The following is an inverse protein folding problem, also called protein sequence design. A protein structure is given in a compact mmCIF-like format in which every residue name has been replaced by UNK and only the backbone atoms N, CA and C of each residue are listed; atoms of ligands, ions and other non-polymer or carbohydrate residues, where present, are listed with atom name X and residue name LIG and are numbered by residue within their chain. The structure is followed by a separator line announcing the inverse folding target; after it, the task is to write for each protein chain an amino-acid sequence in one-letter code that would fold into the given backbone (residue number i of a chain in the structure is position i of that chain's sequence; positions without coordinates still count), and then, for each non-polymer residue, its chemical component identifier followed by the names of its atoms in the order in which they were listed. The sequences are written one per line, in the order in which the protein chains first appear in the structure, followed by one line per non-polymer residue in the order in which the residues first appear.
data_IF_618264325530
#
_entry.id   IF_618264325530
#
_cell.length_a   1.000
_cell.length_b   1.000
_cell.length_c   1.000
_cell.angle_alpha   90.00
_cell.angle_beta   90.00
_cell.angle_gamma   90.00
#
_symmetry.space_group_name_H-M   'P 1'
#
loop_
_entity.id
_entity.type
_entity.pdbx_description
1 polymer ?
#
# COMPACT_ATOMS: atom_id res chain seq x y z
N UNK A 1 -12.41 -12.13 32.54
CA UNK A 1 -12.77 -10.95 33.39
C UNK A 1 -12.91 -12.04 34.46
N UNK A 2 -11.97 -12.10 35.20
CA UNK A 2 -11.89 -12.31 36.91
C UNK A 2 -10.91 -12.08 37.79
N UNK A 3 -10.93 -10.44 37.84
CA UNK A 3 -9.43 -9.64 38.36
C UNK A 3 -9.82 -10.00 39.90
N UNK A 4 -8.92 -10.90 40.54
CA UNK A 4 -9.07 -11.54 41.99
C UNK A 4 -7.94 -10.70 43.01
N UNK A 5 -8.41 -9.90 43.77
CA UNK A 5 -7.65 -8.96 44.84
C UNK A 5 -6.92 -9.90 45.62
N UNK A 6 -5.68 -9.44 45.73
CA UNK A 6 -4.93 -10.57 46.96
C UNK A 6 -5.39 -10.86 48.11
N UNK A 7 -5.74 -11.73 48.50
CA UNK A 7 -6.00 -12.39 50.14
C UNK A 7 -4.42 -12.64 50.76
N UNK A 8 -4.85 -12.19 51.92
CA UNK A 8 -3.08 -12.55 53.02
C UNK A 8 -4.07 -13.71 53.74
N UNK A 9 -3.09 -14.79 53.82
CA UNK A 9 -3.25 -16.02 55.06
C UNK A 9 -1.62 -16.09 55.06
N UNK A 10 -1.52 -16.34 56.63
CA UNK A 10 -0.25 -16.30 56.98
C UNK A 10 0.89 -15.76 56.41
N UNK A 11 0.88 -15.04 55.89
CA UNK A 11 1.95 -13.77 55.78
C UNK A 11 2.55 -14.10 54.36
N UNK A 12 2.07 -15.09 53.40
CA UNK A 12 2.09 -15.07 51.98
C UNK A 12 0.99 -14.17 51.22
N UNK A 13 1.25 -13.89 50.04
CA UNK A 13 0.02 -13.37 48.80
C UNK A 13 0.30 -14.65 48.05
N UNK A 14 -1.80 -15.33 47.66
CA UNK A 14 -1.68 -16.37 46.47
C UNK A 14 -2.74 -15.84 45.63
N UNK A 15 -2.21 -15.81 44.41
CA UNK A 15 -3.08 -15.83 43.51
C UNK A 15 -3.83 -17.01 42.92
N UNK A 16 -5.43 -16.99 42.49
CA UNK A 16 -6.13 -17.86 42.21
C UNK A 16 -6.00 -18.38 40.75
N UNK A 17 -5.60 -19.02 40.08
CA UNK A 17 -6.00 -19.63 38.69
C UNK A 17 -6.18 -20.20 38.23
N UNK A 18 -7.84 -20.43 37.53
CA UNK A 18 -8.17 -22.13 37.37
C UNK A 18 -8.78 -22.91 38.47
N UNK A 19 -8.85 -22.33 39.88
CA UNK A 19 -9.59 -23.14 40.75
C UNK A 19 -8.29 -23.59 42.09
N UNK A 20 -6.99 -23.66 41.12
CA UNK A 20 -5.82 -23.91 42.11
C UNK A 20 -5.13 -22.36 42.47
N UNK A 21 -4.81 -22.61 44.13
CA UNK A 21 -4.16 -21.62 44.62
C UNK A 21 -2.35 -22.18 44.56
N UNK A 22 -1.56 -21.11 43.98
CA UNK A 22 -0.73 -21.11 43.02
C UNK A 22 0.18 -20.35 44.13
N UNK A 23 1.34 -20.89 45.18
CA UNK A 23 1.91 -19.75 45.91
C UNK A 23 2.64 -18.74 45.01
N UNK A 24 2.13 -17.85 45.56
CA UNK A 24 3.34 -16.12 44.73
C UNK A 24 4.51 -16.72 45.35
N UNK A 25 5.30 -16.78 43.45
CA UNK A 25 6.81 -17.45 43.83
C UNK A 25 7.19 -15.76 44.14
N UNK A 26 7.93 -16.05 44.97
CA UNK A 26 8.70 -14.54 45.52
C UNK A 26 9.99 -14.91 44.78
N UNK A 27 9.95 -13.46 43.32
CA UNK A 27 10.87 -13.40 42.31
C UNK A 27 12.03 -12.88 43.82
N UNK A 28 13.12 -13.56 43.47
CA UNK A 28 14.36 -13.45 44.15
C UNK A 28 14.44 -12.15 44.32
N UNK A 29 14.95 -11.25 45.70
CA UNK A 29 15.06 -10.19 46.08
C UNK A 29 16.09 -9.10 45.78
N UNK A 30 16.40 -9.40 44.51
CA UNK A 30 17.05 -8.55 43.38
C UNK A 30 16.68 -6.82 43.07
N UNK A 31 17.48 -5.70 42.95
CA UNK A 31 16.96 -4.86 42.51
C UNK A 31 17.62 -5.20 41.21
N UNK A 32 16.64 -4.67 40.22
CA UNK A 32 16.58 -4.65 38.56
C UNK A 32 17.42 -2.71 38.19
N UNK A 33 18.12 -2.45 37.64
CA UNK A 33 18.64 -0.99 36.96
C UNK A 33 18.63 -1.30 36.01
N UNK A 34 18.09 -0.59 34.71
CA UNK A 34 18.24 -0.12 33.34
C UNK A 34 18.80 1.14 33.23
N UNK A 35 20.16 1.33 32.35
CA UNK A 35 20.79 2.44 32.15
C UNK A 35 20.73 2.92 30.52
N UNK A 36 21.44 3.90 29.93
CA UNK A 36 21.77 3.69 28.65
C UNK A 36 23.06 4.10 28.62
N UNK A 37 23.80 3.28 27.06
CA UNK A 37 24.71 3.43 26.50
C UNK A 37 25.64 4.92 26.70
N UNK A 38 26.75 5.04 28.01
CA UNK A 38 27.57 6.66 27.91
C UNK A 38 26.85 7.17 28.93
N UNK A 39 25.90 6.93 29.80
CA UNK A 39 24.74 7.71 30.66
C UNK A 39 25.87 7.32 32.05
N UNK A 40 24.96 7.51 32.94
CA UNK A 40 26.05 7.67 34.62
C UNK A 40 24.39 6.68 35.40
N UNK A 41 24.77 5.60 36.17
CA UNK A 41 23.67 5.04 36.91
C UNK A 41 24.00 4.68 38.32
N UNK A 42 23.22 5.41 38.87
CA UNK A 42 23.34 5.05 40.54
C UNK A 42 23.25 3.75 41.18
N UNK A 43 23.85 2.92 41.86
CA UNK A 43 23.77 1.53 42.08
C UNK A 43 23.54 1.64 43.66
N UNK A 44 22.23 1.72 44.52
CA UNK A 44 22.02 1.64 45.61
C UNK A 44 22.99 0.96 46.61
N UNK A 45 22.63 1.69 47.86
CA UNK A 45 23.55 0.62 49.03
C UNK A 45 22.14 0.09 49.78
N UNK A 46 22.36 -0.78 50.74
CA UNK A 46 21.62 -1.32 51.15
C UNK A 46 20.45 -0.73 52.18
N UNK A 47 19.18 -0.92 52.29
CA UNK A 47 18.49 0.28 52.95
C UNK A 47 19.04 -0.17 54.69
N UNK A 48 18.34 0.93 55.34
CA UNK A 48 18.47 1.04 56.83
C UNK A 48 19.46 1.21 57.21
N UNK A 49 20.64 1.29 57.07
CA UNK A 49 22.16 1.70 57.24
C UNK A 49 22.49 2.58 58.44
N UNK A 50 22.51 2.79 59.58
CA UNK A 50 22.78 4.12 59.88
C UNK A 50 24.59 3.96 60.27
N UNK A 51 25.02 2.89 60.34
CA UNK A 51 26.52 3.34 60.48
C UNK A 51 27.09 2.60 59.84
N UNK A 52 28.01 2.94 58.28
CA UNK A 52 28.47 2.31 57.53
C UNK A 52 30.51 1.91 58.11
N UNK A 53 30.86 0.86 58.45
CA UNK A 53 32.18 0.96 58.88
C UNK A 53 33.12 0.68 57.38
N UNK A 54 32.57 -0.37 56.99
CA UNK A 54 33.40 -0.85 55.58
C UNK A 54 32.11 -1.43 54.68
N UNK A 55 32.42 -1.02 53.28
CA UNK A 55 32.26 -1.34 51.92
C UNK A 55 32.83 -2.05 51.45
N UNK A 56 31.88 -3.35 50.61
CA UNK A 56 32.60 -3.47 49.27
C UNK A 56 31.64 -3.80 48.17
N UNK A 57 32.39 -3.25 46.66
CA UNK A 57 31.19 -3.47 45.33
C UNK A 57 32.14 -4.71 44.76
N UNK A 58 30.95 -6.16 44.11
CA UNK A 58 31.78 -6.73 43.40
C UNK A 58 30.80 -6.88 42.53
N UNK A 59 31.54 -6.96 41.17
CA UNK A 59 30.74 -7.71 40.02
C UNK A 59 30.89 -9.58 39.81
N UNK A 60 29.67 -9.61 39.71
CA UNK A 60 29.34 -11.05 39.95
C UNK A 60 29.74 -11.61 38.00
N UNK A 61 30.72 -12.21 37.80
CA UNK A 61 30.92 -13.12 36.23
C UNK A 61 30.37 -14.87 36.46
N UNK A 62 29.29 -14.85 36.87
CA UNK A 62 28.77 -16.24 37.34
C UNK A 62 29.37 -17.47 37.63
N UNK A 63 31.27 -17.21 37.88
CA UNK A 63 32.16 -18.15 37.92
C UNK A 63 33.46 -17.35 39.08
N UNK A 64 32.58 -16.46 39.34
CA UNK A 64 33.29 -15.63 40.43
C UNK A 64 33.00 -14.36 40.82
N UNK A 65 33.07 -13.51 41.76
CA UNK A 65 33.36 -12.09 41.99
C UNK A 65 34.96 -11.34 41.40
N UNK A 66 34.61 -9.98 40.89
CA UNK A 66 35.72 -9.13 40.98
C UNK A 66 35.81 -8.01 41.76
N UNK A 67 36.19 -7.99 43.15
CA UNK A 67 36.48 -6.62 43.20
C UNK A 67 36.28 -5.36 43.05
N UNK A 68 34.96 -4.28 42.76
CA UNK A 68 34.93 -2.94 42.25
C UNK A 68 35.89 -1.74 42.93
N UNK A 69 35.67 -2.33 44.32
CA UNK A 69 35.89 -1.56 45.46
C UNK A 69 35.89 -2.05 46.94
N UNK A 70 36.71 -1.67 47.63
CA UNK A 70 37.02 -1.64 49.08
C UNK A 70 37.33 -0.65 49.94
N UNK A 71 36.00 0.22 51.06
CA UNK A 71 36.35 0.80 51.69
C UNK A 71 35.85 0.83 53.09
N UNK A 72 37.19 1.39 53.83
CA UNK A 72 37.00 1.33 55.32
C UNK A 72 36.64 2.60 55.81
N UNK A 73 35.42 2.71 57.03
CA UNK A 73 35.62 4.20 57.84
C UNK A 73 37.14 5.07 58.25
N UNK A 74 37.71 6.47 57.86
CA UNK A 74 38.41 6.72 58.32
C UNK A 74 40.02 6.72 57.45
N UNK A 75 39.53 5.72 56.21
CA UNK A 75 40.50 5.32 55.00
C UNK A 75 40.45 6.83 54.06
N UNK A 76 41.21 7.93 53.72
CA UNK A 76 40.96 9.16 53.33
C UNK A 76 40.37 8.74 51.49
N UNK A 77 41.37 7.70 51.11
CA UNK A 77 40.23 7.54 49.57
C UNK A 77 39.79 5.86 49.15
N UNK A 78 38.90 6.24 48.68
CA UNK A 78 38.22 4.66 48.51
C UNK A 78 38.90 3.85 47.40
N UNK A 79 39.65 2.42 47.67
CA UNK A 79 40.34 1.57 46.84
C UNK A 79 39.39 1.45 45.55
N UNK A 80 39.52 1.83 44.49
CA UNK A 80 38.64 1.35 43.56
C UNK A 80 39.46 0.73 42.29
N UNK A 81 39.35 -0.67 42.03
CA UNK A 81 39.98 -1.57 41.02
C UNK A 81 39.79 -1.23 39.84
N UNK A 82 40.68 -1.17 38.87
CA UNK A 82 40.36 -1.42 37.59
C UNK A 82 39.51 -2.55 36.99
N UNK A 83 38.65 -2.28 35.71
CA UNK A 83 38.51 -1.22 34.86
C UNK A 83 38.09 -0.03 35.46
N UNK A 84 37.20 0.00 36.70
CA UNK A 84 36.18 1.24 37.21
C UNK A 84 37.14 2.14 37.66
N UNK A 85 38.03 2.33 37.98
CA UNK A 85 38.86 3.53 38.05
C UNK A 85 38.91 4.57 36.96
N UNK A 86 38.50 5.75 37.23
CA UNK A 86 37.95 6.92 36.83
C UNK A 86 36.87 7.24 36.39
N UNK A 87 35.91 6.43 36.34
CA UNK A 87 34.85 5.97 36.09
C UNK A 87 33.44 5.71 37.06
N UNK A 88 33.87 4.98 38.04
CA UNK A 88 33.41 4.92 39.20
C UNK A 88 33.57 5.87 40.74
N UNK A 89 32.16 6.57 41.00
CA UNK A 89 32.20 6.92 42.38
C UNK A 89 31.45 7.27 43.21
N UNK A 90 32.41 7.03 44.69
CA UNK A 90 32.01 5.97 45.69
C UNK A 90 30.91 7.42 46.68
N UNK A 91 29.60 6.74 47.19
CA UNK A 91 29.38 7.95 48.38
C UNK A 91 29.51 7.10 49.60
N UNK A 92 30.58 7.58 50.46
CA UNK A 92 30.40 6.88 51.67
C UNK A 92 29.52 7.42 52.72
N UNK A 93 28.89 8.13 52.59
CA UNK A 93 27.65 8.23 53.79
C UNK A 93 26.68 7.28 53.28
N UNK A 94 26.06 6.56 52.21
CA UNK A 94 24.87 5.92 52.15
C UNK A 94 25.88 4.62 51.43
N UNK A 95 26.86 4.01 51.32
CA UNK A 95 27.34 2.97 50.86
C UNK A 95 26.81 2.82 49.25
N UNK A 96 26.94 3.43 48.52
CA UNK A 96 25.98 3.77 46.82
C UNK A 96 27.24 3.72 46.74
N UNK A 97 27.17 3.42 44.44
CA UNK A 97 27.95 3.47 43.81
C UNK A 97 27.55 3.96 42.31
N UNK A 98 27.95 4.94 42.20
CA UNK A 98 27.52 6.02 40.65
C UNK A 98 28.41 5.40 39.56
N UNK A 99 28.04 4.62 38.94
CA UNK A 99 29.10 4.15 37.57
C UNK A 99 28.86 5.40 36.29
N UNK A 100 29.86 5.84 35.98
CA UNK A 100 29.53 6.96 34.97
C UNK A 100 30.20 6.14 33.60
N UNK A 101 29.66 6.97 32.55
CA UNK A 101 29.74 6.74 31.19
C UNK A 101 29.59 4.61 30.68
N UNK A 102 28.67 4.26 31.10
CA UNK A 102 28.11 2.70 31.05
C UNK A 102 28.53 2.25 29.87
N UNK A 103 28.85 1.19 29.75
CA UNK A 103 29.01 0.59 28.30
C UNK A 103 28.03 -0.93 28.49
N UNK A 104 27.71 -1.39 27.50
CA UNK A 104 27.08 -2.72 27.57
C UNK A 104 27.56 -3.66 28.07
N UNK A 105 28.89 -4.05 28.21
CA UNK A 105 30.08 -4.57 28.74
C UNK A 105 29.46 -4.64 30.28
N UNK A 106 28.97 -3.53 30.99
CA UNK A 106 28.96 -3.04 32.28
C UNK A 106 27.83 -4.12 32.90
N UNK A 107 26.43 -4.36 31.88
CA UNK A 107 25.67 -5.26 32.02
C UNK A 107 26.24 -6.30 32.98
N UNK A 108 25.41 -6.54 34.32
CA UNK A 108 25.42 -7.90 34.97
C UNK A 108 25.44 -7.92 36.63
N UNK A 109 25.61 -8.58 37.19
CA UNK A 109 25.13 -8.45 38.51
C UNK A 109 26.12 -7.89 39.18
N UNK A 110 25.71 -6.55 40.65
CA UNK A 110 26.53 -5.83 41.07
C UNK A 110 26.20 -6.78 42.27
N UNK A 111 27.15 -6.76 43.72
CA UNK A 111 26.84 -6.88 45.02
C UNK A 111 27.58 -5.67 45.76
N UNK A 112 26.53 -5.25 47.04
CA UNK A 112 27.79 -4.38 48.22
C UNK A 112 27.70 -5.48 49.00
N UNK A 113 28.34 -5.46 49.49
CA UNK A 113 28.72 -5.72 51.28
C UNK A 113 28.59 -4.68 51.92
N UNK A 114 27.73 -4.70 53.14
CA UNK A 114 28.22 -3.21 54.02
C UNK A 114 28.73 -3.89 55.45
N UNK A 115 29.55 -3.51 55.69
CA UNK A 115 30.09 -4.29 57.42
C UNK A 115 30.47 -5.31 57.27
N UNK A 116 31.63 -6.05 56.72
CA UNK A 116 31.30 -7.81 56.47
C UNK A 116 30.97 -8.24 57.56
N UNK A 117 31.08 -8.03 58.67
CA UNK A 117 30.34 -9.15 59.49
C UNK A 117 28.92 -9.58 59.66
N UNK A 118 28.23 -8.61 59.16
CA UNK A 118 26.66 -8.77 59.59
C UNK A 118 25.75 -9.32 58.15
N UNK A 119 26.24 -9.38 57.04
CA UNK A 119 26.63 -10.34 55.94
C UNK A 119 24.88 -9.55 55.31
N UNK A 120 24.93 -8.36 55.48
CA UNK A 120 23.89 -7.60 54.96
C UNK A 120 24.66 -7.47 53.55
N UNK A 121 23.99 -8.16 52.68
CA UNK A 121 24.44 -8.10 51.08
C UNK A 121 23.28 -7.62 50.31
N UNK A 122 23.23 -6.79 49.28
CA UNK A 122 22.34 -6.27 48.42
C UNK A 122 22.68 -6.49 46.73
N UNK A 123 22.13 -7.38 46.08
CA UNK A 123 22.30 -7.49 44.85
C UNK A 123 22.00 -7.18 43.88
N UNK A 124 22.03 -6.37 42.66
CA UNK A 124 21.79 -5.60 41.67
C UNK A 124 21.80 -5.82 40.24
N UNK A 125 20.90 -6.21 39.25
CA UNK A 125 21.07 -6.91 37.96
C UNK A 125 20.78 -5.03 37.32
N UNK A 126 22.24 -4.79 36.68
CA UNK A 126 21.96 -3.69 35.93
C UNK A 126 22.09 -4.42 34.38
N UNK A 127 21.37 -4.05 33.71
CA UNK A 127 20.95 -4.17 32.46
C UNK A 127 21.55 -2.86 31.57
N UNK A 128 22.53 -2.64 30.63
CA UNK A 128 23.20 -0.98 29.88
C UNK A 128 22.44 -1.93 28.54
N UNK A 129 21.42 -0.89 28.03
CA UNK A 129 20.98 -0.71 26.54
C UNK A 129 20.92 0.33 25.80
N UNK A 130 22.01 0.28 24.66
CA UNK A 130 21.65 1.17 23.47
C UNK A 130 20.34 1.38 23.53
N UNK A 131 19.72 2.97 22.89
CA UNK A 131 18.64 3.56 22.84
C UNK A 131 17.79 2.86 21.46
N UNK A 132 16.79 2.76 21.41
CA UNK A 132 15.85 2.37 20.14
C UNK A 132 15.88 3.50 19.31
N UNK A 133 16.66 2.82 18.22
CA UNK A 133 16.66 3.70 16.55
C UNK A 133 15.04 3.38 16.26
N UNK A 134 14.78 4.95 15.42
CA UNK A 134 13.64 5.06 14.81
C UNK A 134 12.81 3.96 13.53
N UNK A 135 11.97 3.05 14.08
CA UNK A 135 11.41 2.22 12.99
C UNK A 135 10.95 2.54 11.92
N UNK A 136 11.63 1.63 10.89
CA UNK A 136 10.83 1.88 9.74
C UNK A 136 9.92 1.38 9.46
N UNK A 137 8.56 1.67 8.59
CA UNK A 137 7.70 0.97 8.17
C UNK A 137 7.62 1.00 6.71
N UNK A 138 7.48 -0.52 6.43
CA UNK A 138 6.86 -0.93 4.77
C UNK A 138 5.34 -1.74 4.80
N UNK A 139 4.91 -1.15 3.64
CA UNK A 139 3.52 -2.07 3.69
C UNK A 139 3.58 -2.65 1.84
N UNK A 140 2.66 -4.03 2.18
CA UNK A 140 2.96 -4.42 0.93
C UNK A 140 1.61 -3.41 0.17
N UNK A 141 2.05 -4.00 -1.17
CA UNK A 141 0.44 -3.35 -1.67
C UNK A 141 -0.57 -3.85 -1.42
N UNK A 142 -1.47 -3.36 -0.79
CA UNK A 142 -2.93 -3.93 -0.50
C UNK A 142 -4.01 -3.65 -1.14
N UNK A 143 -4.67 -4.82 -1.42
CA UNK A 143 -5.93 -4.71 -2.17
C UNK A 143 -6.63 -5.50 -1.59
N UNK A 144 -8.59 -4.62 -1.46
CA UNK A 144 -9.36 -4.87 -1.22
C UNK A 144 -9.79 -6.58 -1.46
N UNK A 145 -10.48 -7.40 -0.19
CA UNK A 145 -10.39 -8.38 0.12
C UNK A 145 -9.60 -8.90 0.40
N UNK A 146 -8.34 -9.15 -0.21
CA UNK A 146 -6.98 -9.47 0.06
C UNK A 146 -6.68 -9.62 1.35
N UNK A 147 -5.21 -10.37 1.72
CA UNK A 147 -4.61 -10.31 3.18
C UNK A 147 -3.60 -9.47 2.77
N UNK A 148 -3.19 -8.49 3.72
CA UNK A 148 -2.03 -7.45 3.60
C UNK A 148 -1.27 -7.61 5.31
N UNK A 149 -0.11 -6.84 4.59
CA UNK A 149 0.52 -6.50 6.27
C UNK A 149 1.74 -5.18 5.56
N UNK A 150 1.63 -4.59 7.33
CA UNK A 150 2.82 -3.72 7.57
C UNK A 150 3.36 -4.47 8.40
N UNK A 151 4.94 -4.17 8.26
CA UNK A 151 5.96 -4.61 8.62
C UNK A 151 6.67 -3.17 9.60
N UNK A 152 7.19 -3.82 10.89
CA UNK A 152 7.63 -2.23 11.32
C UNK A 152 8.93 -3.32 12.08
N UNK A 153 10.25 -2.31 11.04
CA UNK A 153 11.89 -3.02 11.78
C UNK A 153 12.62 -1.76 12.39
N UNK A 154 13.15 -2.26 13.03
CA UNK A 154 14.08 -1.80 13.87
C UNK A 154 15.79 -1.57 13.93
N UNK A 155 16.20 -1.25 13.33
CA UNK A 155 18.15 -1.55 13.07
C UNK A 155 18.83 -1.61 13.99
N UNK A 156 18.48 -0.69 14.77
CA UNK A 156 19.82 -0.37 16.50
C UNK A 156 18.63 -0.43 17.70
N UNK A 157 19.59 -0.71 18.74
CA UNK A 157 19.00 -0.82 19.87
C UNK A 157 18.21 -2.15 19.87
N UNK A 158 17.46 -3.18 20.90
CA UNK A 158 16.95 -4.41 21.27
C UNK A 158 15.61 -3.85 21.84
N UNK A 159 14.80 -4.05 21.29
CA UNK A 159 13.62 -4.13 21.40
C UNK A 159 12.39 -4.53 22.43
N UNK A 160 12.16 -4.41 23.33
CA UNK A 160 11.52 -5.34 23.78
C UNK A 160 9.99 -5.24 23.98
N UNK A 161 8.96 -4.52 23.51
CA UNK A 161 7.86 -4.45 23.39
C UNK A 161 7.40 -3.53 22.25
N UNK A 162 6.25 -3.92 21.12
CA UNK A 162 6.34 -3.31 19.99
C UNK A 162 4.76 -3.10 20.28
N UNK A 163 4.50 -1.84 19.79
CA UNK A 163 3.11 -1.27 19.76
C UNK A 163 2.47 -0.67 18.51
N UNK A 164 1.13 -1.04 18.11
CA UNK A 164 0.46 -0.35 16.51
C UNK A 164 -0.79 0.20 17.20
N UNK A 165 -0.45 1.61 16.54
CA UNK A 165 -2.08 2.22 16.64
C UNK A 165 -2.29 2.74 14.94
N UNK A 166 -3.74 2.94 15.33
CA UNK A 166 -4.50 3.25 14.11
C UNK A 166 -4.70 4.86 14.15
N UNK A 167 -4.56 5.89 12.96
CA UNK A 167 -5.37 7.20 13.33
C UNK A 167 -4.97 7.75 14.70
N UNK A 168 -3.73 7.14 15.40
CA UNK A 168 -3.54 7.51 16.84
C UNK A 168 -4.10 6.97 17.69
N UNK A 169 -5.10 6.43 17.37
CA UNK A 169 -5.58 5.44 18.59
C UNK A 169 -5.11 3.84 18.64
N UNK A 170 -5.27 3.34 19.69
CA UNK A 170 -4.52 1.99 19.88
C UNK A 170 -5.64 0.75 18.84
N UNK A 171 -4.77 -0.38 18.32
CA UNK A 171 -5.94 -0.73 16.98
C UNK A 171 -7.30 -1.29 17.96
N UNK A 172 -8.27 -1.35 16.98
CA UNK A 172 -9.21 -1.42 17.05
C UNK A 172 -9.52 -2.99 17.52
N UNK A 173 -9.95 -3.23 18.34
CA UNK A 173 -10.35 -5.14 18.69
C UNK A 173 -11.08 -5.61 17.47
N UNK A 174 -11.02 -5.63 16.58
CA UNK A 174 -11.87 -5.99 15.21
C UNK A 174 -11.26 -7.42 14.62
N UNK A 175 -11.98 -8.22 14.17
CA UNK A 175 -11.11 -9.36 13.54
C UNK A 175 -10.29 -9.20 12.50
N UNK A 176 -10.24 -8.02 11.77
CA UNK A 176 -9.24 -8.09 10.92
C UNK A 176 -7.84 -7.40 10.95
N UNK A 177 -7.43 -7.55 12.31
CA UNK A 177 -6.23 -7.53 12.59
C UNK A 177 -5.12 -8.18 13.27
N UNK A 178 -3.89 -9.18 12.65
CA UNK A 178 -3.49 -9.81 13.73
C UNK A 178 -1.90 -9.42 13.82
N UNK A 179 -1.60 -9.58 15.02
CA UNK A 179 0.30 -9.42 15.01
C UNK A 179 0.24 -10.69 15.02
N UNK A 180 2.00 -10.27 14.65
CA UNK A 180 2.90 -11.89 15.03
C UNK A 180 3.28 -11.75 15.99
N UNK A 181 3.87 -13.22 16.25
CA UNK A 181 4.29 -13.37 17.86
C UNK A 181 5.26 -12.41 18.22
N UNK A 182 6.28 -11.69 17.26
CA UNK A 182 7.22 -10.77 17.79
C UNK A 182 6.02 -8.84 17.39
N UNK A 183 5.18 -9.06 17.06
CA UNK A 183 4.54 -7.96 17.04
C UNK A 183 5.01 -6.86 16.34
N UNK A 184 5.82 -7.34 15.65
CA UNK A 184 6.86 -6.64 14.28
C UNK A 184 6.21 -6.54 13.19
N UNK A 185 5.16 -7.49 13.00
CA UNK A 185 4.20 -7.67 11.66
C UNK A 185 2.98 -7.64 11.90
N UNK A 186 2.58 -6.51 11.30
CA UNK A 186 0.20 -6.15 11.28
C UNK A 186 -0.27 -6.84 9.98
N UNK A 187 -0.85 -7.68 10.36
CA UNK A 187 -1.64 -8.35 9.24
C UNK A 187 -2.84 -7.75 9.35
N UNK A 188 -3.21 -7.42 8.06
CA UNK A 188 -4.66 -7.21 7.33
C UNK A 188 -5.68 -7.94 6.85
N UNK A 189 -6.31 -8.96 7.59
CA UNK A 189 -7.45 -9.95 6.94
C UNK A 189 -8.63 -9.48 6.21
N UNK A 190 -8.28 -9.80 5.15
CA UNK A 190 -9.56 -9.03 4.16
C UNK A 190 -9.31 -7.82 3.78
N UNK A 191 -8.69 -7.56 3.56
CA UNK A 191 -8.26 -5.36 4.05
C UNK A 191 -9.60 -4.70 2.84
N UNK A 192 -10.19 -3.91 3.78
CA UNK A 192 -11.41 -3.00 3.69
C UNK A 192 -10.92 -1.38 3.15
N UNK A 193 -11.81 -0.73 3.12
CA UNK A 193 -11.76 0.57 2.71
C UNK A 193 -11.13 1.30 4.17
N UNK A 194 -12.07 0.71 4.96
CA UNK A 194 -12.08 1.09 6.27
C UNK A 194 -10.78 0.73 7.33
N UNK A 195 -9.74 0.42 6.54
CA UNK A 195 -8.54 0.23 7.11
C UNK A 195 -7.50 0.97 6.66
N UNK A 196 -8.12 1.72 5.76
CA UNK A 196 -6.97 2.93 5.43
C UNK A 196 -6.98 4.14 6.26
N UNK A 197 -5.31 4.59 6.56
CA UNK A 197 -5.18 5.50 7.36
C UNK A 197 -4.15 5.54 7.63
N UNK A 198 -3.61 6.48 8.70
CA UNK A 198 -2.34 6.11 9.62
C UNK A 198 -1.74 5.27 10.26
N UNK A 199 -1.21 4.32 10.28
CA UNK A 199 -0.75 3.44 10.77
C UNK A 199 0.21 3.33 11.70
N UNK A 200 0.96 3.55 12.96
CA UNK A 200 2.07 3.78 13.80
C UNK A 200 2.52 3.19 14.55
N UNK A 201 4.00 2.57 14.31
CA UNK A 201 3.99 1.46 15.15
C UNK A 201 5.19 2.10 16.44
N UNK A 202 4.99 2.04 17.45
CA UNK A 202 5.83 1.97 18.46
C UNK A 202 6.58 1.18 18.80
N UNK A 203 7.86 1.52 18.97
CA UNK A 203 9.18 0.36 19.64
C UNK A 203 9.94 1.12 20.92
N UNK A 204 10.28 0.10 21.33
CA UNK A 204 10.55 0.39 23.22
C UNK A 204 11.09 -0.31 23.87
N UNK A 205 12.22 0.18 25.02
CA UNK A 205 12.91 -1.09 25.41
C UNK A 205 13.00 -0.02 27.13
N UNK A 206 13.71 -0.88 27.86
CA UNK A 206 13.28 -0.18 29.44
C UNK A 206 14.30 0.98 29.60
N UNK A 207 14.19 1.49 28.49
CA UNK A 207 15.23 3.02 28.49
C UNK A 207 14.70 3.92 27.45
N UNK A 208 14.37 4.03 26.17
CA UNK A 208 13.60 4.89 25.74
C UNK A 208 12.67 3.99 24.63
N UNK A 209 12.15 4.83 23.65
CA UNK A 209 11.08 4.09 22.92
C UNK A 209 11.48 5.16 22.00
N UNK A 210 10.46 4.79 20.66
CA UNK A 210 10.53 5.71 19.22
C UNK A 210 9.31 5.26 18.78
N UNK A 211 8.94 5.96 18.10
CA UNK A 211 7.44 5.85 16.64
C UNK A 211 7.74 6.51 15.73
N UNK A 212 6.93 5.75 14.59
CA UNK A 212 7.00 6.12 13.52
C UNK A 212 5.42 5.74 12.91
N UNK A 213 5.52 6.92 11.92
CA UNK A 213 3.72 6.70 11.29
C UNK A 213 3.89 6.12 9.47
N UNK A 214 3.09 5.12 8.98
CA UNK A 214 3.04 5.36 7.59
C UNK A 214 1.56 5.26 7.30
N UNK A 215 1.47 5.97 6.36
CA UNK A 215 -0.37 6.34 5.60
C UNK A 215 -0.19 4.65 4.48
N UNK A 216 -1.14 4.21 5.01
CA UNK A 216 -1.63 3.32 4.30
C UNK A 216 -3.25 2.76 3.80
N UNK A 217 -3.00 2.91 2.20
CA UNK A 217 -3.89 2.70 1.29
C UNK A 217 -4.18 1.23 0.75
N UNK A 218 -5.61 0.82 0.99
CA UNK A 218 -6.02 -0.32 0.14
C UNK A 218 -6.28 -0.16 -1.31
N UNK A 219 -6.29 -0.22 -1.82
CA UNK A 219 -6.80 -0.55 -3.64
C UNK A 219 -7.83 -1.30 -4.03
N UNK A 220 -8.93 -0.73 -4.62
CA UNK A 220 -10.00 -1.82 -4.93
C UNK A 220 -9.76 -2.65 -6.13
N UNK A 221 -8.80 -2.36 -7.03
CA UNK A 221 -7.99 -2.97 -8.00
C UNK A 221 -6.82 -3.82 -7.56
N UNK A 222 -6.65 -4.91 -8.03
CA UNK A 222 -5.09 -5.63 -8.19
C UNK A 222 -4.86 -5.14 -9.08
N UNK A 223 -3.01 -4.46 -8.70
CA UNK A 223 -2.29 -3.80 -9.24
C UNK A 223 -2.05 -4.95 -11.11
N UNK A 224 -2.22 -6.06 -11.16
CA UNK A 224 -2.17 -6.38 -12.92
C UNK A 224 -3.58 -6.12 -13.35
N UNK A 225 -4.42 -6.34 -12.66
CA UNK A 225 -5.84 -5.75 -13.66
C UNK A 225 -5.92 -4.25 -13.64
N UNK A 226 -4.98 -3.49 -12.89
CA UNK A 226 -5.18 -1.88 -13.15
C UNK A 226 -4.23 -1.42 -14.43
N UNK A 227 -3.07 -2.06 -14.29
CA UNK A 227 -1.58 -2.10 -15.73
C UNK A 227 -2.77 -2.58 -16.78
N UNK A 228 -3.01 -4.27 -16.39
CA UNK A 228 -4.31 -4.29 -17.87
C UNK A 228 -4.78 -2.99 -18.44
N UNK A 229 -5.70 -2.55 -17.56
CA UNK A 229 -7.03 -1.48 -17.80
C UNK A 229 -6.17 -0.55 -18.47
N UNK A 230 -4.85 0.11 -18.17
CA UNK A 230 -4.10 1.20 -18.47
C UNK A 230 -3.40 0.57 -19.90
N UNK A 231 -2.92 -0.46 -20.14
CA UNK A 231 -2.45 -0.70 -21.76
C UNK A 231 -3.45 -1.25 -22.34
N UNK A 232 -4.92 -1.56 -22.01
CA UNK A 232 -6.22 -1.71 -23.19
C UNK A 232 -6.60 -0.55 -23.53
N UNK A 233 -7.08 0.57 -22.59
CA UNK A 233 -7.04 1.52 -22.95
C UNK A 233 -6.15 2.55 -23.96
N UNK A 234 -4.82 2.60 -23.42
CA UNK A 234 -3.87 3.27 -24.79
C UNK A 234 -3.93 2.30 -26.07
N UNK A 235 -4.09 1.13 -26.20
CA UNK A 235 -4.42 0.45 -27.26
C UNK A 235 -5.50 1.10 -28.05
N UNK A 236 -6.64 1.15 -27.17
CA UNK A 236 -8.14 1.70 -27.59
C UNK A 236 -8.00 2.77 -28.35
N UNK A 237 -7.14 3.58 -27.94
CA UNK A 237 -6.52 5.13 -28.37
C UNK A 237 -5.64 5.14 -29.96
N UNK A 238 -4.99 4.21 -29.61
CA UNK A 238 -4.13 3.94 -31.00
C UNK A 238 -5.00 3.47 -32.28
N UNK A 239 -5.80 2.40 -31.72
CA UNK A 239 -6.89 1.63 -32.56
C UNK A 239 -8.11 3.09 -33.67
N UNK A 240 -7.99 3.69 -32.63
CA UNK A 240 -8.93 4.77 -33.17
C UNK A 240 -8.02 6.01 -33.76
N UNK A 241 -7.16 6.29 -33.49
CA UNK A 241 -6.10 7.34 -33.99
C UNK A 241 -5.51 6.72 -35.81
N UNK A 242 -5.33 5.43 -35.40
CA UNK A 242 -4.59 4.62 -36.29
C UNK A 242 -5.68 4.68 -38.37
N UNK A 243 -7.00 4.43 -37.35
CA UNK A 243 -8.58 4.45 -38.25
C UNK A 243 -8.71 5.97 -39.06
N UNK A 244 -8.31 7.13 -38.30
CA UNK A 244 -8.18 8.26 -38.51
C UNK A 244 -7.13 8.52 -40.16
N UNK A 245 -5.95 7.64 -40.30
CA UNK A 245 -5.30 7.38 -40.83
C UNK A 245 -5.46 7.30 -42.06
N UNK A 246 -6.34 6.16 -41.84
CA UNK A 246 -7.06 5.32 -43.30
C UNK A 246 -8.55 6.13 -43.92
N UNK A 247 -9.05 6.86 -42.94
CA UNK A 247 -10.42 7.64 -43.43
C UNK A 247 -9.54 9.19 -43.93
N UNK A 248 -9.18 9.95 -43.94
CA UNK A 248 -8.48 11.04 -44.08
C UNK A 248 -8.00 11.05 -45.52
N UNK A 249 -7.43 9.80 -46.43
CA UNK A 249 -7.18 9.92 -47.61
C UNK A 249 -8.90 9.32 -48.52
N UNK A 250 -9.37 9.00 -47.75
CA UNK A 250 -10.39 8.47 -48.22
C UNK A 250 -11.21 9.87 -48.73
N UNK A 251 -11.24 10.61 -48.24
CA UNK A 251 -12.05 11.97 -47.94
C UNK A 251 -11.65 12.49 -48.94
N UNK A 252 -9.94 12.58 -48.96
CA UNK A 252 -9.35 13.56 -50.26
C UNK A 252 -9.11 12.83 -51.42
N UNK A 253 -9.74 11.61 -51.25
CA UNK A 253 -9.31 11.15 -52.61
C UNK A 253 -10.36 11.63 -54.47
N UNK A 254 -11.45 12.66 -53.71
CA UNK A 254 -12.53 12.99 -54.35
C UNK A 254 -11.79 14.24 -55.14
N UNK A 255 -10.57 14.64 -54.26
CA UNK A 255 -9.73 15.87 -55.28
C UNK A 255 -8.84 15.30 -56.15
N UNK A 256 -8.54 14.51 -56.19
CA UNK A 256 -7.76 13.41 -56.99
C UNK A 256 -7.59 12.72 -57.67
N UNK A 257 -9.27 12.81 -58.50
CA UNK A 257 -9.96 12.08 -59.60
C UNK A 257 -9.60 10.52 -59.77
N UNK A 258 -9.57 9.68 -58.26
CA UNK A 258 -9.26 8.36 -58.65
C UNK A 258 -10.59 7.90 -57.83
N UNK A 259 -11.27 7.35 -58.49
CA UNK A 259 -12.24 6.45 -57.94
C UNK A 259 -12.22 5.38 -56.81
N UNK A 260 -12.23 5.30 -55.43
CA UNK A 260 -11.27 4.43 -55.01
C UNK A 260 -12.72 3.40 -55.17
N UNK A 261 -11.96 1.94 -55.72
CA UNK A 261 -12.73 1.10 -56.10
C UNK A 261 -13.47 0.15 -54.97
N UNK A 262 -14.79 -0.27 -55.28
CA UNK A 262 -15.80 -0.80 -53.79
C UNK A 262 -14.74 -2.19 -53.21
N UNK A 263 -13.91 -2.84 -54.19
CA UNK A 263 -13.02 -4.16 -53.76
C UNK A 263 -11.90 -3.16 -53.15
N UNK A 264 -11.86 -2.43 -52.45
CA UNK A 264 -10.60 -1.31 -51.33
C UNK A 264 -11.41 -1.39 -50.32
N UNK A 265 -12.76 -0.85 -50.40
CA UNK A 265 -13.56 -0.12 -49.04
C UNK A 265 -13.87 -1.77 -48.13
N UNK A 266 -14.31 -2.77 -48.90
CA UNK A 266 -15.13 -4.16 -48.34
C UNK A 266 -13.77 -4.60 -47.74
N UNK A 267 -13.15 -4.99 -48.31
CA UNK A 267 -11.77 -5.57 -47.09
C UNK A 267 -11.42 -5.30 -46.14
N UNK A 268 -11.79 -3.95 -45.71
CA UNK A 268 -11.21 -3.21 -45.05
C UNK A 268 -12.85 -3.06 -43.92
N UNK A 269 -13.36 -2.71 -44.27
CA UNK A 269 -14.65 -2.69 -43.51
C UNK A 269 -14.30 -4.55 -42.84
N UNK A 270 -14.43 -5.17 -43.85
CA UNK A 270 -14.09 -6.88 -43.44
C UNK A 270 -13.35 -6.97 -42.31
N UNK A 271 -11.72 -6.26 -42.64
CA UNK A 271 -10.62 -6.68 -41.33
C UNK A 271 -10.94 -5.48 -40.08
N UNK A 272 -11.89 -4.32 -40.53
CA UNK A 272 -12.08 -3.46 -39.09
C UNK A 272 -13.65 -5.03 -38.21
N UNK A 273 -14.41 -5.35 -39.25
CA UNK A 273 -15.12 -6.26 -38.33
C UNK A 273 -14.54 -7.23 -37.64
N UNK A 274 -13.68 -7.97 -38.68
CA UNK A 274 -12.99 -8.98 -38.22
C UNK A 274 -12.26 -8.99 -36.49
N UNK A 275 -11.53 -7.46 -36.78
CA UNK A 275 -10.90 -7.66 -35.41
C UNK A 275 -11.82 -7.15 -34.39
N UNK A 276 -13.38 -6.87 -34.65
CA UNK A 276 -13.97 -6.40 -33.07
C UNK A 276 -14.77 -7.56 -32.67
N UNK A 277 -14.84 -8.48 -34.05
CA UNK A 277 -15.55 -10.12 -33.29
C UNK A 277 -14.45 -10.59 -33.13
N UNK A 278 -13.03 -10.33 -32.91
CA UNK A 278 -12.12 -11.32 -32.66
C UNK A 278 -11.77 -10.80 -30.97
N UNK A 279 -11.79 -9.28 -31.26
CA UNK A 279 -11.84 -9.06 -29.49
C UNK A 279 -12.83 -9.43 -28.82
N UNK A 280 -14.40 -9.17 -29.61
CA UNK A 280 -15.38 -9.59 -28.32
C UNK A 280 -15.24 -11.24 -27.82
N UNK A 281 -14.80 -11.79 -29.07
CA UNK A 281 -14.71 -13.27 -28.87
C UNK A 281 -13.43 -13.53 -28.10
N UNK A 282 -12.33 -13.35 -27.60
CA UNK A 282 -11.11 -12.89 -27.31
C UNK A 282 -11.79 -12.66 -25.77
N UNK A 283 -12.36 -11.72 -25.42
CA UNK A 283 -13.06 -11.14 -24.39
C UNK A 283 -13.90 -12.68 -23.72
N UNK A 284 -15.15 -12.56 -24.02
CA UNK A 284 -15.73 -13.70 -23.86
C UNK A 284 -14.99 -15.20 -23.48
N UNK A 285 -14.46 -15.50 -24.33
CA UNK A 285 -13.22 -17.02 -24.19
C UNK A 285 -12.38 -16.37 -22.55
N UNK A 286 -12.34 -15.04 -22.61
CA UNK A 286 -11.37 -14.90 -21.15
C UNK A 286 -12.15 -14.75 -20.13
N UNK A 287 -14.15 -14.28 -20.04
CA UNK A 287 -14.91 -13.93 -18.90
C UNK A 287 -15.92 -15.88 -18.85
N UNK A 288 -16.19 -16.00 -19.83
CA UNK A 288 -16.94 -17.34 -19.53
C UNK A 288 -16.62 -18.02 -20.81
N UNK A 289 -15.69 -19.54 -20.64
CA UNK A 289 -15.26 -20.28 -21.36
C UNK A 289 -16.14 -21.45 -21.88
N UNK A 290 -17.47 -21.90 -21.62
CA UNK A 290 -18.37 -22.29 -21.46
C UNK A 290 -19.51 -21.98 -22.29
N UNK A 291 -19.66 -21.31 -22.91
CA UNK A 291 -20.48 -20.53 -23.88
C UNK A 291 -20.37 -20.81 -25.64
N UNK A 292 -19.27 -21.04 -26.09
CA UNK A 292 -18.99 -21.36 -27.60
C UNK A 292 -19.03 -22.44 -28.30
N UNK A 293 -20.32 -23.85 -27.69
CA UNK A 293 -20.08 -24.79 -28.34
C UNK A 293 -21.60 -24.73 -29.25
N UNK A 294 -22.13 -23.49 -29.36
CA UNK A 294 -23.56 -24.32 -30.23
C UNK A 294 -23.80 -22.98 -31.55
N UNK A 295 -22.82 -22.70 -32.30
CA UNK A 295 -23.65 -21.90 -33.47
C UNK A 295 -22.56 -22.11 -34.86
N UNK A 296 -23.96 -23.25 -35.36
CA UNK A 296 -23.96 -23.72 -36.75
C UNK A 296 -25.34 -23.28 -37.23
N UNK A 297 -25.66 -22.43 -37.66
CA UNK A 297 -26.85 -22.13 -38.40
C UNK A 297 -27.39 -20.95 -39.52
N UNK A 298 -27.63 -20.89 -40.74
CA UNK A 298 -27.75 -20.44 -41.76
C UNK A 298 -28.86 -18.81 -41.54
N UNK A 299 -29.30 -18.75 -40.35
CA UNK A 299 -30.25 -17.39 -39.67
C UNK A 299 -29.69 -16.62 -39.46
N UNK A 300 -27.88 -16.32 -39.13
CA UNK A 300 -26.83 -15.83 -38.70
C UNK A 300 -26.66 -14.52 -39.95
N UNK A 301 -27.04 -15.29 -41.26
CA UNK A 301 -26.68 -14.06 -42.60
C UNK A 301 -27.77 -13.15 -43.07
N UNK A 302 -29.50 -13.39 -42.53
CA UNK A 302 -30.39 -12.51 -42.17
C UNK A 302 -30.29 -11.56 -41.08
N UNK A 303 -29.54 -11.68 -39.86
CA UNK A 303 -29.40 -10.80 -38.93
C UNK A 303 -28.72 -9.61 -38.93
N UNK A 304 -27.49 -9.56 -40.17
CA UNK A 304 -26.91 -8.55 -40.92
C UNK A 304 -27.46 -7.02 -40.86
N UNK A 305 -28.69 -6.82 -40.97
CA UNK A 305 -28.94 -5.63 -41.69
C UNK A 305 -29.42 -4.69 -40.39
N UNK A 306 -29.73 -5.60 -39.14
CA UNK A 306 -30.15 -4.86 -37.57
C UNK A 306 -28.63 -4.83 -37.03
N UNK A 307 -27.60 -5.74 -37.24
CA UNK A 307 -26.62 -5.78 -36.30
C UNK A 307 -25.76 -4.67 -36.26
N UNK A 308 -25.83 -3.37 -37.08
CA UNK A 308 -24.94 -2.29 -36.43
C UNK A 308 -25.39 -1.57 -35.94
N UNK A 309 -26.76 -1.17 -35.20
CA UNK A 309 -27.55 -0.44 -34.22
C UNK A 309 -27.67 -1.35 -32.94
N UNK A 310 -27.59 -2.67 -33.38
CA UNK A 310 -27.91 -3.42 -32.00
C UNK A 310 -25.96 -3.88 -32.28
N UNK A 311 -25.55 -3.73 -32.57
CA UNK A 311 -23.77 -3.96 -31.86
C UNK A 311 -23.27 -2.58 -31.07
N UNK A 312 -23.98 -1.33 -31.32
CA UNK A 312 -23.36 -0.27 -31.07
C UNK A 312 -24.06 0.41 -29.66
N UNK A 313 -25.42 -0.88 -29.40
CA UNK A 313 -26.03 -0.72 -28.14
C UNK A 313 -25.54 -1.92 -27.35
N UNK A 314 -25.01 -2.72 -27.49
CA UNK A 314 -24.59 -3.87 -27.42
C UNK A 314 -23.14 -3.81 -26.48
N UNK A 315 -22.15 -2.77 -27.31
CA UNK A 315 -21.07 -2.23 -26.67
C UNK A 315 -21.53 -1.06 -25.71
N UNK A 316 -22.11 -0.34 -25.82
CA UNK A 316 -22.88 0.69 -25.38
C UNK A 316 -22.80 0.00 -23.94
N UNK A 317 -24.13 -1.27 -23.48
CA UNK A 317 -24.39 -1.64 -22.31
C UNK A 317 -23.31 -2.55 -21.73
N UNK A 318 -22.43 -3.14 -22.71
CA UNK A 318 -21.33 -3.63 -22.15
C UNK A 318 -20.46 -3.46 -21.39
N UNK A 319 -19.89 -2.24 -22.15
CA UNK A 319 -19.01 -1.02 -21.54
C UNK A 319 -19.46 0.00 -20.29
N UNK A 320 -20.68 -0.26 -20.28
CA UNK A 320 -21.59 0.66 -19.46
C UNK A 320 -21.75 0.10 -18.13
N UNK A 321 -21.61 -1.53 -18.27
CA UNK A 321 -22.01 -2.61 -17.24
C UNK A 321 -20.37 -3.07 -16.39
N UNK A 322 -19.16 -2.68 -17.82
CA UNK A 322 -17.94 -2.88 -17.36
C UNK A 322 -17.53 -1.96 -16.64
N UNK A 323 -17.14 -0.73 -16.75
CA UNK A 323 -17.39 0.67 -16.00
C UNK A 323 -18.07 0.71 -14.69
N UNK A 324 -19.34 0.15 -14.40
CA UNK A 324 -20.04 0.30 -13.15
C UNK A 324 -19.05 -0.87 -12.43
N UNK A 325 -19.03 -1.94 -12.96
CA UNK A 325 -18.28 -3.25 -12.22
C UNK A 325 -16.50 -2.76 -11.46
N UNK A 326 -16.35 -1.81 -12.56
CA UNK A 326 -14.74 -1.57 -12.11
C UNK A 326 -14.83 -0.39 -10.98
N UNK A 327 -16.19 0.66 -10.80
CA UNK A 327 -16.37 1.52 -9.83
C UNK A 327 -17.11 1.08 -8.98
N UNK A 328 -17.45 -0.17 -8.88
CA UNK A 328 -17.76 -1.25 -7.78
C UNK A 328 -16.69 -1.13 -6.60
N UNK A 329 -15.90 -2.34 -7.58
CA UNK A 329 -14.19 -2.56 -6.93
C UNK A 329 -13.27 -1.73 -6.41
N UNK A 330 -13.52 -0.75 -6.95
CA UNK A 330 -12.99 0.54 -6.44
C UNK A 330 -13.35 1.34 -5.26
N UNK A 331 -14.80 1.25 -5.37
CA UNK A 331 -15.30 1.83 -3.96
C UNK A 331 -14.79 0.87 -2.66
N UNK A 332 -14.69 -0.29 -3.34
CA UNK A 332 -14.03 -0.81 -2.09
C UNK A 332 -12.80 -1.07 -1.25
N UNK A 333 -12.25 0.32 -1.80
CA UNK A 333 -10.86 0.50 -2.10
C UNK A 333 -11.00 2.44 -1.36
N UNK A 334 -9.88 2.98 -0.97
CA UNK A 334 -9.46 4.08 -0.70
C UNK A 334 -8.16 5.24 -1.82
N UNK A 335 -7.64 3.84 -2.58
CA UNK A 335 -6.90 4.77 -4.01
C UNK A 335 -7.79 5.69 -4.38
N UNK A 336 -7.27 6.87 -5.05
CA UNK A 336 -8.11 7.60 -5.63
C UNK A 336 -8.19 7.02 -7.18
N UNK A 337 -9.62 7.16 -7.77
CA UNK A 337 -9.89 6.45 -8.65
C UNK A 337 -9.19 7.20 -10.16
N UNK A 338 -8.33 6.02 -10.96
CA UNK A 338 -7.41 6.41 -12.08
C UNK A 338 -8.53 6.92 -13.05
N UNK A 339 -9.07 8.40 -13.43
CA UNK A 339 -10.15 8.85 -14.19
C UNK A 339 -9.95 8.47 -15.35
N UNK A 340 -10.52 7.39 -15.31
CA UNK A 340 -10.88 6.69 -16.94
C UNK A 340 -11.79 7.61 -17.41
N UNK A 341 -12.80 8.59 -17.03
CA UNK A 341 -13.73 9.62 -17.70
C UNK A 341 -13.16 10.54 -18.59
N UNK A 342 -11.79 10.76 -18.07
CA UNK A 342 -11.01 11.70 -19.31
C UNK A 342 -11.15 10.88 -20.47
N UNK A 343 -10.36 9.54 -20.37
CA UNK A 343 -9.74 8.68 -21.53
C UNK A 343 -11.30 8.29 -22.42
N UNK A 344 -12.25 7.89 -21.41
CA UNK A 344 -13.51 7.31 -22.23
C UNK A 344 -14.30 8.40 -22.95
N UNK A 345 -14.31 9.80 -22.76
CA UNK A 345 -14.53 10.77 -23.27
C UNK A 345 -13.84 11.18 -24.30
N UNK A 346 -12.65 11.13 -24.25
CA UNK A 346 -11.45 11.40 -25.22
C UNK A 346 -11.85 10.17 -26.15
N UNK A 347 -11.72 9.29 -26.04
CA UNK A 347 -11.81 8.11 -27.28
C UNK A 347 -13.50 8.08 -27.93
N UNK A 348 -14.46 8.37 -26.69
CA UNK A 348 -15.83 8.64 -27.09
C UNK A 348 -15.92 10.20 -28.44
N UNK A 349 -15.16 11.32 -28.17
CA UNK A 349 -15.17 12.20 -28.95
C UNK A 349 -14.01 11.90 -30.09
N UNK A 350 -13.24 11.20 -29.77
CA UNK A 350 -12.38 10.19 -31.07
C UNK A 350 -13.16 9.78 -32.21
N UNK A 351 -14.10 8.83 -31.51
CA UNK A 351 -14.78 7.79 -32.68
C UNK A 351 -16.37 8.34 -33.00
N UNK A 352 -16.72 9.40 -32.15
CA UNK A 352 -17.73 10.55 -32.89
C UNK A 352 -17.94 11.71 -34.18
N UNK A 353 -16.14 11.93 -34.04
CA UNK A 353 -15.86 12.48 -35.19
C UNK A 353 -15.80 11.67 -36.19
N UNK A 354 -15.32 10.59 -37.01
CA UNK A 354 -16.09 9.74 -37.70
C UNK A 354 -16.97 10.00 -38.25
N UNK A 355 -18.06 10.19 -37.55
CA UNK A 355 -19.58 10.01 -37.62
C UNK A 355 -19.70 11.40 -38.31
N UNK A 356 -19.52 12.67 -37.38
CA UNK A 356 -19.39 13.68 -38.11
C UNK A 356 -18.85 14.28 -39.67
N UNK A 357 -18.20 13.59 -39.65
CA UNK A 357 -16.68 13.67 -41.06
C UNK A 357 -17.58 12.96 -42.55
N UNK A 358 -18.08 11.59 -41.69
CA UNK A 358 -18.77 11.47 -42.93
C UNK A 358 -20.52 11.99 -43.08
N UNK A 359 -21.19 12.29 -42.34
CA UNK A 359 -22.37 13.52 -41.91
C UNK A 359 -22.20 14.50 -43.00
N UNK A 360 -20.97 15.38 -42.24
CA UNK A 360 -20.77 16.16 -43.31
C UNK A 360 -20.11 16.02 -44.98
N UNK A 361 -19.78 14.87 -45.09
CA UNK A 361 -19.06 14.41 -46.57
C UNK A 361 -20.27 14.33 -47.29
N UNK A 362 -21.25 13.68 -46.71
CA UNK A 362 -22.76 12.87 -46.98
C UNK A 362 -23.46 14.28 -47.40
N UNK A 363 -23.49 15.42 -46.44
CA UNK A 363 -23.78 16.40 -47.12
C UNK A 363 -23.41 17.67 -47.62
N UNK A 364 -22.34 17.44 -47.77
CA UNK A 364 -21.61 18.12 -49.04
C UNK A 364 -21.71 17.72 -50.10
N UNK A 365 -21.95 16.71 -50.56
CA UNK A 365 -22.10 15.69 -51.78
C UNK A 365 -23.47 15.93 -52.03
N UNK A 366 -24.80 15.67 -51.57
CA UNK A 366 -25.60 16.38 -51.65
C UNK A 366 -26.12 17.60 -51.87
N UNK A 367 -25.68 18.10 -51.62
CA UNK A 367 -25.30 19.86 -52.18
C UNK A 367 -24.58 19.93 -53.65
N UNK A 368 -23.94 19.28 -53.91
CA UNK A 368 -22.77 19.17 -55.36
C UNK A 368 -23.71 18.46 -56.40
N UNK A 369 -24.53 17.30 -55.70
CA UNK A 369 -25.73 16.70 -56.70
C UNK A 369 -27.17 17.46 -57.31
N UNK A 370 -27.42 18.54 -56.21
CA UNK A 370 -28.20 19.47 -56.43
C UNK A 370 -27.84 20.61 -57.05
N UNK A 371 -26.49 21.13 -56.99
CA UNK A 371 -26.47 21.87 -58.21
C UNK A 371 -25.96 21.70 -59.39
N UNK A 372 -25.51 20.20 -59.22
CA UNK A 372 -25.25 19.73 -60.99
C UNK A 372 -27.14 19.15 -61.64
N UNK A 373 -27.73 18.79 -60.90
CA UNK A 373 -29.06 18.26 -61.35
C UNK A 373 -29.63 20.09 -61.91
N UNK A 374 -29.74 21.24 -61.23
CA UNK A 374 -30.07 22.35 -61.60
C UNK A 374 -29.47 23.27 -62.54
N UNK A 375 -27.70 22.89 -62.61
CA UNK A 375 -27.22 23.07 -64.03
C UNK A 375 -27.62 22.50 -65.23
N UNK A 376 -28.19 20.81 -65.25
CA UNK A 376 -28.12 20.24 -66.35
C UNK A 376 -30.09 20.42 -66.44
N UNK A 377 -30.68 20.95 -65.57
CA UNK A 377 -32.07 21.43 -65.83
C UNK A 377 -32.09 22.76 -67.02
N UNK A 378 -30.97 23.23 -66.62
CA UNK A 378 -30.93 24.80 -67.49
C UNK A 378 -30.20 24.43 -68.88
N UNK A 379 -29.43 23.42 -68.99
CA UNK A 379 -28.45 22.80 -70.37
C UNK A 379 -29.67 22.19 -71.39
N UNK A 380 -30.56 21.20 -70.41
CA UNK A 380 -31.77 21.00 -71.51
C UNK A 380 -32.79 22.49 -72.69
N UNK A 381 -32.43 23.45 -71.57
CA UNK A 381 -33.31 24.64 -72.27
C UNK A 381 -33.12 25.36 -73.34
N UNK A 382 -32.22 25.23 -73.94
CA UNK A 382 -31.30 25.47 -75.20
C UNK A 382 -30.94 24.72 -76.40
N UNK A 383 -32.01 23.92 -76.93
CA UNK A 383 -31.55 23.10 -78.29
C UNK A 383 -32.13 24.17 -79.51
N UNK A 384 -31.26 25.04 -80.40
CA UNK A 384 -31.31 26.58 -81.55
C UNK A 384 -32.15 25.45 -81.98
N UNK A 385 -33.75 25.44 -82.82
CA UNK A 385 -33.68 25.22 -83.93
C UNK A 385 -33.59 26.10 -85.43
N UNK A 386 -32.77 26.20 -86.32
CA UNK A 386 -32.81 27.16 -87.19
C UNK A 386 -33.19 26.43 -88.59
N UNK A 387 -34.12 27.00 -89.01
CA UNK A 387 -34.73 26.74 -90.31
C UNK A 387 -34.79 28.52 -90.56
N UNK A 388 -34.18 28.46 -91.53
CA UNK A 388 -34.09 29.84 -92.45
C UNK A 388 -34.08 29.04 -93.82
N UNK A 389 -34.72 29.84 -95.12
CA UNK A 389 -35.05 29.18 -96.28
C UNK A 389 -34.31 30.11 -97.63
N UNK A 390 -33.83 29.75 -98.80
CA UNK A 390 -33.15 30.23 -99.70
C UNK A 390 -33.79 31.53 -100.58
N UNK A 391 -32.46 32.35 -100.66
CA UNK A 391 -33.05 33.20 -101.91
C UNK A 391 -31.41 33.80 -102.83
N UNK A 392 -31.15 33.15 -103.94
CA UNK A 392 -30.20 33.74 -105.01
C UNK A 392 -30.52 35.36 -105.33
N UNK A 393 -29.97 36.51 -105.89
CA UNK A 393 -29.34 36.54 -107.10
C UNK A 393 -28.00 37.50 -107.13
N UNK A 394 -27.12 38.19 -108.41
CA UNK A 394 -26.35 37.95 -109.40
C UNK A 394 -25.35 38.78 -109.16
N UNK A 395 -23.43 38.74 -109.76
CA UNK A 395 -23.32 39.15 -110.58
C UNK A 395 -22.53 38.34 -111.05
#
# INVERSE_FOLDING_TARGET
MLMSRPVELLGTSWVLFAGLLVPLQHAAEGTEKAAAVGSSVLLPGPDNITHIYSTRWEYLDGTGSRTILQYYRGSHDPAICTPYAGRAVFHPSNGSLLLEDVQESDSGIYKVTVNAGDRESLKILLEVLKPVSRPQLRSSSLVAQATGEVLCDVVEGRVDAITWKKDGQPLPPDRGFYLSDSFSVLYLRSAKKSDCGSYSCNASNRISWQETSLNVTVAGLSPPLQDALRIAVVAVVFAAVSGWGLIFPVCQSEKLRISPSIAIILPEIALTYVMVVNFVVSATVTFQPTKLTQLKSKTAQRMMGYAAPAGVVSVVLTTSFLIKNIHHRHEEGCTDFVDVTALTVSTAAVSALPLLAIFLCYHTTQGWLKDRDSSWADKERYIPYCLFPCKFIPS
#
